data_IF_014085480796
#
_entry.id   IF_014085480796
#
_cell.length_a   1.000
_cell.length_b   1.000
_cell.length_c   1.000
_cell.angle_alpha   90.00
_cell.angle_beta   90.00
_cell.angle_gamma   90.00
#
_symmetry.space_group_name_H-M   'P 1'
#
loop_
_entity.id
_entity.type
_entity.pdbx_description
1 polymer ?
#
# COMPACT_ATOMS: atom_id res chain seq x y z
N UNK A 1 23.57 -6.07 40.40
CA UNK A 1 23.89 -5.25 41.20
C UNK A 1 22.78 -4.43 41.55
N UNK A 2 21.99 -5.00 42.99
CA UNK A 2 21.85 -4.25 43.58
C UNK A 2 21.74 -2.57 44.14
N UNK A 3 20.92 -1.92 44.07
CA UNK A 3 20.65 -0.85 45.38
C UNK A 3 19.39 -0.32 45.47
N UNK A 4 18.62 -0.54 46.13
CA UNK A 4 17.34 0.14 46.72
C UNK A 4 18.11 0.85 47.83
N UNK A 5 16.99 2.15 47.78
CA UNK A 5 17.11 3.44 48.77
C UNK A 5 15.88 3.77 49.16
N UNK A 6 14.95 3.16 49.85
CA UNK A 6 14.60 3.73 51.54
C UNK A 6 14.03 5.17 51.77
N UNK A 7 12.45 5.04 51.74
CA UNK A 7 12.00 5.32 52.47
C UNK A 7 12.49 6.67 53.32
N UNK A 8 11.58 7.84 53.94
CA UNK A 8 11.53 8.56 54.90
C UNK A 8 10.44 9.20 54.79
N UNK A 9 9.22 8.94 55.79
CA UNK A 9 8.31 9.58 56.74
C UNK A 9 8.43 10.37 57.79
N UNK A 10 8.19 11.74 57.38
CA UNK A 10 7.87 12.50 58.88
C UNK A 10 6.39 13.33 58.80
N UNK A 11 5.93 13.14 59.73
CA UNK A 11 4.49 13.20 60.19
C UNK A 11 4.95 14.76 61.16
N UNK A 12 4.30 15.79 60.86
CA UNK A 12 4.07 16.54 61.73
C UNK A 12 2.44 17.29 61.81
N UNK A 13 1.77 16.91 62.43
CA UNK A 13 0.59 17.86 63.19
C UNK A 13 1.00 19.10 63.99
N UNK A 14 0.07 19.99 63.82
CA UNK A 14 -0.19 20.95 64.63
C UNK A 14 -0.88 22.08 64.42
N UNK A 15 -2.17 22.26 65.08
CA UNK A 15 -3.69 22.60 65.56
C UNK A 15 -3.28 23.83 65.43
N UNK A 16 -3.96 25.10 64.67
CA UNK A 16 -4.04 26.18 65.60
C UNK A 16 -5.21 27.12 64.57
N UNK A 17 -5.97 27.59 65.00
CA UNK A 17 -7.14 28.73 65.48
C UNK A 17 -7.71 28.85 63.68
N UNK A 18 -8.86 29.36 63.75
CA UNK A 18 -10.17 30.08 63.19
C UNK A 18 -9.83 31.25 63.15
N UNK A 19 -9.70 32.17 62.00
CA UNK A 19 -10.04 33.72 62.07
C UNK A 19 -10.95 33.66 60.42
N UNK A 20 -11.89 33.87 60.96
CA UNK A 20 -13.18 34.11 59.71
C UNK A 20 -13.01 36.00 59.82
N UNK A 21 -12.23 36.10 58.10
CA UNK A 21 -12.62 37.06 57.53
C UNK A 21 -12.92 36.96 56.15
N UNK A 22 -13.91 38.09 55.71
CA UNK A 22 -14.56 37.96 54.61
C UNK A 22 -13.85 38.84 54.42
N UNK A 23 -13.13 38.73 53.01
CA UNK A 23 -12.33 39.64 52.08
C UNK A 23 -12.99 39.12 50.88
N UNK A 24 -14.15 40.13 50.32
CA UNK A 24 -14.21 39.40 48.77
C UNK A 24 -12.96 39.51 47.89
N UNK A 25 -12.60 38.19 47.29
CA UNK A 25 -11.85 37.56 46.50
C UNK A 25 -12.74 38.03 45.05
N UNK A 26 -12.74 38.84 44.32
CA UNK A 26 -12.48 39.02 42.97
C UNK A 26 -11.84 38.16 42.12
N UNK A 27 -12.30 37.07 42.21
CA UNK A 27 -11.71 35.87 41.05
C UNK A 27 -11.75 36.83 39.80
N UNK A 28 -10.12 37.37 39.32
CA UNK A 28 -9.95 37.60 38.14
C UNK A 28 -9.64 36.49 37.35
N UNK A 29 -10.82 35.93 36.74
CA UNK A 29 -10.91 34.92 35.81
C UNK A 29 -10.60 35.03 34.55
N UNK A 30 -8.85 34.94 34.40
CA UNK A 30 -8.21 35.23 33.08
C UNK A 30 -9.02 34.53 32.12
N UNK A 31 -8.99 35.42 31.35
CA UNK A 31 -10.10 34.77 29.68
C UNK A 31 -8.51 33.51 29.56
N UNK A 32 -9.57 32.31 29.62
CA UNK A 32 -8.91 30.89 28.96
C UNK A 32 -9.08 31.71 27.38
N UNK A 33 -8.39 31.84 26.20
CA UNK A 33 -8.29 32.73 25.16
C UNK A 33 -8.31 30.74 24.94
N UNK A 34 -8.75 30.63 24.43
CA UNK A 34 -9.50 28.83 23.47
C UNK A 34 -8.76 29.77 22.61
N UNK A 35 -7.90 29.25 21.99
CA UNK A 35 -7.65 29.78 20.61
C UNK A 35 -8.64 29.08 19.94
N UNK A 36 -9.64 29.78 18.96
CA UNK A 36 -10.43 28.81 18.34
C UNK A 36 -10.14 27.97 16.97
N UNK A 37 -9.58 26.65 17.17
CA UNK A 37 -9.35 26.12 16.06
C UNK A 37 -10.00 26.38 15.42
N UNK A 38 -9.31 27.27 14.34
CA UNK A 38 -9.71 27.75 12.59
C UNK A 38 -10.88 25.74 12.19
N UNK A 39 -11.83 26.31 11.27
CA UNK A 39 -12.16 24.66 10.78
C UNK A 39 -11.42 23.62 10.42
N UNK A 40 -11.90 22.76 11.18
CA UNK A 40 -10.70 21.27 10.63
C UNK A 40 -10.71 20.91 9.14
N UNK A 41 -9.74 21.37 8.42
CA UNK A 41 -8.98 21.30 6.95
C UNK A 41 -8.80 19.96 6.52
N UNK A 42 -9.66 19.13 6.53
CA UNK A 42 -9.05 17.82 5.70
C UNK A 42 -9.02 17.64 4.21
N UNK A 43 -7.74 17.06 3.86
CA UNK A 43 -7.30 16.78 2.69
C UNK A 43 -7.45 15.14 2.00
N UNK A 44 -7.49 14.76 1.14
CA UNK A 44 -6.98 13.39 0.18
C UNK A 44 -6.24 13.16 -0.98
N UNK A 45 -5.53 11.96 -1.22
CA UNK A 45 -5.07 12.02 -2.23
C UNK A 45 -4.94 10.40 -2.63
N UNK A 46 -4.55 10.02 -3.77
CA UNK A 46 -4.42 8.56 -3.78
C UNK A 46 -2.89 8.66 -4.22
N UNK A 47 -2.36 7.78 -3.51
CA UNK A 47 -0.84 7.65 -3.58
C UNK A 47 -0.27 6.66 -4.62
N UNK A 48 -1.05 5.59 -4.84
CA UNK A 48 -1.31 4.28 -5.96
C UNK A 48 -1.22 4.95 -7.29
N UNK A 49 -2.30 6.28 -7.58
CA UNK A 49 -2.34 7.05 -8.46
C UNK A 49 -0.76 7.89 -9.09
N UNK A 50 -0.29 8.44 -7.46
CA UNK A 50 0.41 9.77 -7.79
C UNK A 50 2.10 8.55 -7.61
N UNK A 51 2.06 7.41 -7.24
CA UNK A 51 2.99 6.43 -7.65
C UNK A 51 3.09 6.29 -9.16
N UNK A 52 2.08 5.37 -9.34
CA UNK A 52 1.65 5.31 -11.23
C UNK A 52 2.57 6.47 -12.28
N UNK A 53 2.25 7.77 -11.83
CA UNK A 53 2.62 8.64 -12.56
C UNK A 53 3.72 9.49 -12.21
N UNK A 54 4.92 8.61 -11.56
CA UNK A 54 6.05 9.18 -11.17
C UNK A 54 7.57 8.67 -12.15
N UNK A 55 8.00 8.84 -12.71
CA UNK A 55 9.09 8.22 -14.17
C UNK A 55 9.81 7.36 -13.47
N UNK A 56 10.22 7.10 -12.13
CA UNK A 56 10.16 5.88 -11.45
C UNK A 56 9.48 4.72 -11.69
N UNK A 57 8.57 4.78 -11.62
CA UNK A 57 7.06 3.38 -12.08
C UNK A 57 7.18 3.06 -13.17
N UNK A 58 8.36 4.00 -14.04
CA UNK A 58 8.30 2.85 -15.50
C UNK A 58 9.83 2.17 -14.88
N UNK A 59 10.79 2.08 -14.21
CA UNK A 59 12.13 1.66 -13.99
C UNK A 59 11.80 0.70 -12.99
N UNK A 60 10.79 1.61 -12.16
CA UNK A 60 10.21 -0.37 -11.29
C UNK A 60 9.67 -1.23 -12.09
N UNK A 61 8.53 -0.96 -13.07
CA UNK A 61 8.10 -1.83 -14.01
C UNK A 61 8.99 -2.68 -14.71
N UNK A 62 10.35 -2.21 -14.94
CA UNK A 62 11.26 -2.30 -15.66
C UNK A 62 12.12 -3.45 -15.53
N UNK A 63 12.47 -3.26 -13.74
CA UNK A 63 13.14 -3.80 -13.02
C UNK A 63 12.64 -5.76 -12.97
N UNK A 64 11.57 -5.00 -12.81
CA UNK A 64 10.19 -6.38 -12.15
C UNK A 64 10.25 -6.80 -13.48
N UNK A 65 9.98 -6.71 -14.68
CA UNK A 65 9.70 -7.47 -15.46
C UNK A 65 11.21 -8.65 -16.00
N UNK A 66 12.89 -7.83 -15.85
CA UNK A 66 13.83 -8.50 -15.69
C UNK A 66 13.77 -9.51 -14.72
N UNK A 67 13.47 -9.38 -13.62
CA UNK A 67 13.49 -9.85 -12.64
C UNK A 67 12.59 -11.25 -12.89
N UNK A 68 11.62 -11.16 -13.31
CA UNK A 68 10.43 -11.76 -13.73
C UNK A 68 11.18 -12.78 -14.81
N UNK A 69 11.44 -12.36 -16.25
CA UNK A 69 11.88 -12.93 -17.20
C UNK A 69 12.82 -14.09 -17.05
N UNK A 70 13.89 -13.33 -16.04
CA UNK A 70 15.19 -14.16 -15.34
C UNK A 70 14.57 -15.52 -14.29
N UNK A 71 13.39 -15.19 -13.86
CA UNK A 71 12.76 -16.37 -12.84
C UNK A 71 12.13 -17.12 -13.90
N UNK A 72 11.30 -16.83 -14.92
CA UNK A 72 10.95 -17.52 -15.84
C UNK A 72 11.62 -18.49 -16.73
N UNK A 73 12.86 -18.26 -17.46
CA UNK A 73 13.65 -18.73 -17.91
C UNK A 73 14.44 -19.67 -17.10
N UNK A 74 15.00 -19.51 -15.95
CA UNK A 74 15.39 -20.21 -14.93
C UNK A 74 14.56 -21.69 -14.37
N UNK A 75 12.92 -21.65 -14.23
CA UNK A 75 12.30 -22.23 -14.34
C UNK A 75 12.60 -23.22 -15.33
N UNK A 76 11.96 -22.31 -16.65
CA UNK A 76 11.93 -23.21 -18.25
C UNK A 76 12.93 -24.58 -18.23
N UNK A 77 14.48 -23.76 -17.98
CA UNK A 77 15.58 -24.76 -17.72
C UNK A 77 15.33 -25.93 -16.85
N UNK A 78 15.16 -25.26 -15.53
CA UNK A 78 14.96 -26.51 -14.29
C UNK A 78 14.34 -27.86 -14.82
N UNK A 79 12.95 -27.15 -15.48
CA UNK A 79 12.09 -28.29 -16.00
C UNK A 79 12.44 -28.96 -17.07
N UNK A 80 13.21 -28.46 -18.44
CA UNK A 80 13.35 -29.22 -19.43
C UNK A 80 14.51 -30.51 -18.87
N UNK A 81 15.46 -29.84 -17.95
CA UNK A 81 16.83 -30.79 -17.03
C UNK A 81 15.46 -32.40 -16.02
N UNK A 82 14.48 -31.40 -15.81
CA UNK A 82 13.79 -32.84 -15.48
C UNK A 82 12.94 -33.54 -16.51
N UNK A 83 12.41 -32.66 -17.31
CA UNK A 83 11.90 -33.65 -19.23
C UNK A 83 12.68 -34.45 -19.15
N UNK A 84 14.45 -34.11 -19.51
CA UNK A 84 14.93 -34.78 -20.31
C UNK A 84 16.26 -35.85 -19.31
N UNK A 85 16.27 -35.46 -17.91
CA UNK A 85 16.26 -37.06 -16.90
C UNK A 85 15.02 -38.25 -16.90
N UNK A 86 13.88 -37.65 -17.06
CA UNK A 86 12.95 -38.65 -16.60
C UNK A 86 12.77 -39.29 -18.25
N UNK A 87 12.97 -38.87 -19.43
CA UNK A 87 13.26 -39.12 -20.69
C UNK A 87 13.98 -40.56 -20.37
N UNK A 88 15.58 -39.69 -20.28
CA UNK A 88 16.49 -41.26 -20.24
C UNK A 88 16.54 -42.46 -18.97
N UNK A 89 15.64 -41.59 -17.95
CA UNK A 89 15.41 -43.04 -17.15
C UNK A 89 14.20 -44.07 -17.59
N UNK A 90 12.91 -42.94 -17.93
CA UNK A 90 12.15 -44.72 -19.01
C UNK A 90 12.63 -45.23 -20.16
N UNK A 91 13.63 -44.77 -20.77
CA UNK A 91 14.39 -45.39 -22.10
C UNK A 91 15.23 -46.39 -21.27
N UNK A 92 15.99 -46.10 -20.64
CA UNK A 92 17.01 -47.16 -19.49
C UNK A 92 16.72 -48.09 -18.62
N UNK A 93 15.52 -47.71 -17.93
CA UNK A 93 14.97 -48.57 -16.58
C UNK A 93 15.04 -50.00 -16.29
N UNK A 94 15.14 -50.49 -17.66
CA UNK A 94 14.84 -51.86 -17.90
C UNK A 94 16.37 -52.49 -17.60
N UNK A 95 17.23 -51.66 -17.95
CA UNK A 95 18.41 -52.34 -18.61
C UNK A 95 19.36 -51.64 -17.01
N UNK A 96 18.98 -50.75 -15.89
CA UNK A 96 19.67 -50.17 -14.64
C UNK A 96 19.29 -51.46 -13.94
N UNK A 97 20.95 -51.70 -12.86
CA UNK A 97 20.51 -52.09 -11.74
C UNK A 97 19.73 -51.20 -10.56
N UNK A 98 19.40 -51.73 -9.50
CA UNK A 98 18.71 -51.55 -8.55
C UNK A 98 19.07 -50.38 -7.75
N UNK A 99 20.66 -50.46 -7.82
CA UNK A 99 21.00 -49.05 -6.92
C UNK A 99 21.16 -47.53 -8.00
N UNK A 100 21.22 -48.05 -9.26
CA UNK A 100 21.01 -47.49 -10.16
C UNK A 100 19.61 -46.54 -10.49
N UNK A 101 19.07 -47.80 -10.70
CA UNK A 101 17.23 -46.78 -10.61
C UNK A 101 16.79 -45.83 -9.67
N UNK A 102 17.55 -46.49 -8.43
CA UNK A 102 17.04 -45.57 -6.96
C UNK A 102 17.19 -44.36 -6.81
N UNK A 103 18.85 -44.13 -7.62
CA UNK A 103 20.24 -43.21 -7.56
C UNK A 103 19.07 -42.19 -8.60
N UNK A 104 18.68 -42.70 -9.58
CA UNK A 104 17.95 -41.62 -10.77
C UNK A 104 16.65 -41.26 -9.99
N UNK A 105 15.97 -42.19 -9.49
CA UNK A 105 14.49 -41.52 -8.68
C UNK A 105 14.68 -40.97 -7.92
N UNK A 106 15.56 -40.55 -6.90
CA UNK A 106 16.13 -39.90 -5.44
C UNK A 106 16.38 -38.24 -6.38
N UNK A 107 17.15 -38.62 -7.85
CA UNK A 107 17.54 -37.80 -8.45
C UNK A 107 16.26 -36.61 -8.93
N UNK A 108 15.93 -37.40 -9.81
CA UNK A 108 14.16 -36.79 -10.18
C UNK A 108 13.12 -36.18 -9.19
N UNK A 109 13.14 -36.43 -8.01
CA UNK A 109 12.87 -36.07 -6.71
C UNK A 109 12.88 -34.92 -6.23
N UNK A 110 14.29 -34.80 -6.30
CA UNK A 110 15.41 -34.20 -5.90
C UNK A 110 14.82 -32.28 -7.01
N UNK A 111 15.27 -32.92 -8.12
CA UNK A 111 14.89 -31.72 -9.01
C UNK A 111 13.21 -31.00 -9.07
N UNK A 112 12.17 -31.96 -8.85
CA UNK A 112 10.77 -31.59 -8.71
C UNK A 112 10.85 -30.93 -7.34
N UNK A 113 11.41 -30.97 -6.16
CA UNK A 113 11.11 -30.21 -4.95
C UNK A 113 11.98 -29.16 -5.09
N UNK A 114 13.52 -29.04 -6.32
CA UNK A 114 14.21 -27.72 -6.35
C UNK A 114 13.38 -26.81 -6.97
N UNK A 115 12.33 -27.64 -7.87
CA UNK A 115 11.63 -26.40 -9.12
C UNK A 115 10.62 -26.07 -8.25
N UNK A 116 9.68 -26.37 -7.43
CA UNK A 116 8.85 -25.92 -6.33
C UNK A 116 9.54 -24.99 -5.34
N UNK A 117 10.33 -25.22 -5.05
CA UNK A 117 10.91 -24.54 -3.83
C UNK A 117 11.65 -23.33 -5.12
N UNK A 118 11.75 -22.93 -5.75
CA UNK A 118 12.52 -22.01 -6.55
C UNK A 118 11.29 -21.25 -6.99
N UNK A 119 10.26 -21.96 -7.88
CA UNK A 119 9.14 -21.04 -7.56
C UNK A 119 8.52 -20.14 -6.72
N UNK A 120 8.42 -20.90 -5.79
CA UNK A 120 7.91 -19.92 -4.10
C UNK A 120 9.37 -18.88 -3.82
N UNK A 121 10.40 -19.41 -4.41
CA UNK A 121 11.02 -18.41 -3.75
C UNK A 121 11.11 -17.12 -4.80
N UNK A 122 11.39 -17.66 -6.45
CA UNK A 122 11.35 -16.27 -7.28
C UNK A 122 10.06 -15.69 -6.78
N UNK A 123 8.54 -15.66 -6.41
CA UNK A 123 7.48 -15.26 -6.33
C UNK A 123 7.67 -14.02 -4.91
N UNK A 124 8.40 -14.95 -3.77
CA UNK A 124 8.70 -13.85 -2.41
C UNK A 124 10.04 -12.98 -2.99
N UNK A 125 10.76 -13.38 -3.71
CA UNK A 125 11.68 -12.53 -4.53
C UNK A 125 11.28 -11.28 -5.37
N UNK A 126 10.41 -11.58 -6.22
CA UNK A 126 9.93 -10.38 -6.74
C UNK A 126 9.04 -9.57 -5.88
N UNK A 127 7.91 -10.06 -5.04
CA UNK A 127 7.19 -9.50 -4.12
C UNK A 127 8.33 -8.38 -2.91
N UNK A 128 9.60 -8.81 -2.68
CA UNK A 128 10.23 -8.31 -1.74
C UNK A 128 10.82 -6.74 -2.37
N UNK A 129 11.55 -7.27 -3.87
CA UNK A 129 11.84 -6.38 -4.72
C UNK A 129 10.81 -5.26 -5.39
N UNK A 130 10.07 -5.38 -5.28
CA UNK A 130 9.11 -4.60 -6.12
C UNK A 130 8.80 -3.63 -4.39
N UNK A 131 8.71 -4.00 -3.48
CA UNK A 131 8.55 -3.60 -2.30
C UNK A 131 10.00 -2.66 -1.87
N UNK A 132 11.00 -2.88 -1.71
CA UNK A 132 12.33 -2.47 -2.33
C UNK A 132 12.64 -1.23 -3.52
N UNK A 133 12.16 -1.13 -4.14
CA UNK A 133 11.59 -0.29 -5.49
C UNK A 133 10.83 0.90 -4.99
N UNK A 134 9.74 0.49 -4.50
CA UNK A 134 8.54 1.26 -4.62
C UNK A 134 8.54 2.08 -2.83
N UNK A 135 9.72 1.68 -2.03
CA UNK A 135 9.34 2.33 -0.72
C UNK A 135 10.14 3.58 -0.70
N UNK A 136 10.99 3.83 -1.30
CA UNK A 136 11.80 5.25 -1.54
C UNK A 136 10.65 5.90 -2.36
N UNK A 137 10.19 5.42 -3.18
CA UNK A 137 9.54 6.72 -3.71
C UNK A 137 7.97 6.84 -3.17
N UNK A 138 7.53 6.07 -2.41
CA UNK A 138 6.13 6.22 -1.59
C UNK A 138 6.82 7.59 -0.46
N UNK A 139 8.09 7.04 -0.08
CA UNK A 139 9.11 8.27 1.14
C UNK A 139 9.11 9.59 0.30
N UNK A 140 9.46 9.84 -0.91
CA UNK A 140 9.20 10.94 -1.70
C UNK A 140 7.39 11.70 -1.94
N UNK A 141 6.88 10.56 -2.00
CA UNK A 141 5.62 11.24 -1.98
C UNK A 141 4.80 11.51 -1.02
N UNK A 142 5.18 10.54 0.07
CA UNK A 142 5.05 11.28 1.66
C UNK A 142 5.39 12.64 2.25
N UNK A 143 6.69 13.41 1.40
CA UNK A 143 7.30 14.15 1.91
C UNK A 143 6.46 15.55 1.00
N UNK A 144 6.40 15.15 -0.36
CA UNK A 144 5.61 16.34 -0.99
C UNK A 144 3.94 16.35 -0.27
N UNK A 145 3.56 15.21 0.37
CA UNK A 145 2.23 15.27 0.47
C UNK A 145 2.02 16.27 2.12
N UNK A 146 3.22 15.42 2.84
CA UNK A 146 3.75 16.77 3.87
C UNK A 146 3.99 17.83 3.97
N UNK A 147 4.53 18.76 2.61
CA UNK A 147 5.01 20.04 1.82
C UNK A 147 3.61 20.34 1.94
N UNK A 148 2.57 19.53 0.78
CA UNK A 148 1.46 20.34 0.26
C UNK A 148 0.24 20.84 1.67
N UNK A 149 0.38 19.81 2.70
CA UNK A 149 -0.84 19.88 3.92
C UNK A 149 -0.03 21.54 4.24
N UNK A 150 1.04 21.11 4.69
CA UNK A 150 1.66 22.65 5.66
C UNK A 150 1.08 24.04 5.13
N UNK A 151 1.64 24.16 3.40
CA UNK A 151 1.62 24.86 2.26
C UNK A 151 0.02 25.55 2.09
N UNK A 152 -0.65 24.96 2.08
CA UNK A 152 -2.14 24.57 1.96
C UNK A 152 -3.39 24.59 3.50
N UNK A 153 -2.19 24.15 4.69
CA UNK A 153 -3.08 24.37 5.99
C UNK A 153 -4.29 22.85 6.22
N UNK A 154 -3.61 22.32 5.45
CA UNK A 154 -4.41 20.57 6.16
C UNK A 154 -3.91 20.01 6.79
N UNK A 155 -4.63 19.96 8.48
CA UNK A 155 -4.51 19.14 9.23
C UNK A 155 -4.44 17.70 9.18
N UNK A 156 -5.12 17.53 8.12
CA UNK A 156 -5.57 15.97 7.80
C UNK A 156 -5.17 15.33 6.35
N UNK A 157 -4.76 14.44 5.45
CA UNK A 157 -4.58 14.31 4.50
C UNK A 157 -4.87 12.56 4.69
N UNK A 158 -6.17 12.08 4.17
CA UNK A 158 -6.50 10.61 4.13
C UNK A 158 -5.68 9.91 2.11
N UNK A 159 -5.25 8.79 2.33
CA UNK A 159 -5.47 8.11 0.81
C UNK A 159 -6.71 7.48 0.74
N UNK A 160 -7.32 7.56 -0.36
CA UNK A 160 -8.34 7.54 -0.91
C UNK A 160 -7.96 5.91 -1.07
N UNK A 161 -6.78 5.24 -1.54
CA UNK A 161 -7.02 4.29 -2.03
C UNK A 161 -6.09 3.49 -1.13
N UNK A 162 -6.70 2.18 -0.36
CA UNK A 162 -6.29 1.36 0.53
C UNK A 162 -5.24 0.02 0.16
N UNK A 163 -5.49 -0.24 -1.02
CA UNK A 163 -5.00 -1.00 -1.90
C UNK A 163 -6.31 -2.34 -2.48
N UNK A 164 -5.50 -2.86 -3.55
CA UNK A 164 -6.50 -3.78 -4.33
C UNK A 164 -7.36 -4.66 -3.22
N UNK A 165 -8.86 -4.79 -3.15
CA UNK A 165 -9.68 -5.45 -2.66
C UNK A 165 -9.83 -4.98 -1.18
N UNK A 166 -9.79 -3.47 -0.85
CA UNK A 166 -10.08 -3.09 0.42
C UNK A 166 -11.48 -2.48 0.28
N UNK A 167 -12.03 -2.02 1.48
CA UNK A 167 -13.17 -0.84 1.21
C UNK A 167 -12.68 1.03 1.44
N UNK A 168 -12.85 1.21 0.52
CA UNK A 168 -12.44 2.89 0.66
C UNK A 168 -12.94 3.43 1.87
N UNK A 169 -12.11 4.17 2.69
CA UNK A 169 -11.69 4.86 3.82
C UNK A 169 -13.23 5.66 4.00
N UNK A 170 -12.93 6.40 2.49
CA UNK A 170 -13.70 8.18 2.67
C UNK A 170 -14.63 7.56 1.55
N UNK A 171 -16.13 6.76 1.56
CA UNK A 171 -16.81 6.92 0.97
C UNK A 171 -17.71 8.30 -0.19
N UNK A 172 -17.44 9.32 0.56
CA UNK A 172 -17.93 10.49 -0.10
C UNK A 172 -16.49 11.76 -0.03
N UNK A 173 -16.06 12.59 -0.63
CA UNK A 173 -14.77 13.12 -0.89
C UNK A 173 -15.42 14.47 -1.67
N UNK A 174 -15.63 15.49 -1.35
CA UNK A 174 -15.56 16.52 -2.05
C UNK A 174 -14.56 16.76 -2.69
N UNK A 175 -14.20 16.96 -4.11
CA UNK A 175 -13.45 17.36 -5.42
C UNK A 175 -11.69 18.41 -4.81
N UNK A 176 -12.98 19.63 -3.75
CA UNK A 176 -11.82 20.89 -3.38
C UNK A 176 -10.94 20.28 -2.25
N UNK A 177 -10.96 18.91 -1.99
CA UNK A 177 -10.34 18.49 -0.64
C UNK A 177 -9.22 17.40 -1.67
N UNK A 178 -9.20 17.40 -2.68
CA UNK A 178 -8.36 16.54 -3.67
C UNK A 178 -7.26 17.19 -3.52
N UNK A 179 -5.70 17.04 -3.27
CA UNK A 179 -5.18 17.59 -3.55
C UNK A 179 -3.74 16.55 -4.27
N UNK A 180 -4.54 15.96 -4.52
CA UNK A 180 -3.77 14.79 -5.90
C UNK A 180 -2.72 15.23 -6.89
N UNK A 181 -3.68 16.67 -7.71
CA UNK A 181 -2.68 17.38 -8.37
C UNK A 181 -1.60 18.46 -7.54
N UNK A 182 -1.72 19.25 -6.31
CA UNK A 182 -0.94 19.56 -5.75
C UNK A 182 0.66 18.65 -5.38
N UNK A 183 0.19 17.34 -5.22
CA UNK A 183 0.98 16.72 -4.83
C UNK A 183 2.03 16.52 -5.83
N UNK A 184 1.30 15.85 -7.13
CA UNK A 184 2.16 15.54 -8.53
C UNK A 184 2.72 17.02 -8.77
N UNK A 185 2.52 18.16 -9.02
CA UNK A 185 3.21 19.41 -9.09
C UNK A 185 4.28 19.50 -7.82
N UNK A 186 4.41 19.65 -6.89
CA UNK A 186 5.17 19.24 -6.10
C UNK A 186 6.36 18.61 -5.96
N UNK A 187 5.87 17.21 -6.93
CA UNK A 187 6.70 16.45 -7.34
C UNK A 187 7.42 16.71 -8.38
N UNK A 188 7.49 17.53 -9.57
CA UNK A 188 7.52 18.04 -10.24
C UNK A 188 6.83 17.34 -11.93
N UNK A 189 5.95 16.85 -11.41
CA UNK A 189 5.25 16.37 -12.46
C UNK A 189 4.10 16.94 -12.92
N UNK A 190 3.38 17.26 -14.01
CA UNK A 190 2.51 18.06 -14.47
C UNK A 190 1.34 17.45 -14.77
N UNK A 191 0.23 17.67 -14.25
CA UNK A 191 -1.00 16.53 -14.19
C UNK A 191 -1.66 17.20 -15.57
N UNK A 192 -1.07 18.25 -16.04
CA UNK A 192 -2.18 18.86 -17.26
C UNK A 192 -1.65 17.28 -18.18
N UNK A 193 -0.24 16.85 -18.44
CA UNK A 193 -0.26 15.66 -19.25
C UNK A 193 -0.38 14.38 -18.92
N UNK A 194 -1.18 14.40 -17.96
CA UNK A 194 -1.91 13.08 -17.05
C UNK A 194 -3.29 12.33 -17.87
N UNK A 195 -3.06 11.22 -18.31
CA UNK A 195 -4.34 10.59 -18.11
C UNK A 195 -5.19 11.11 -17.03
N UNK A 196 -6.75 11.68 -17.04
CA UNK A 196 -7.44 11.54 -15.77
C UNK A 196 -7.75 10.21 -15.61
N UNK A 197 -7.57 9.79 -14.15
CA UNK A 197 -7.96 8.05 -13.74
C UNK A 197 -9.58 8.82 -12.95
N UNK A 198 -10.39 9.72 -12.80
CA UNK A 198 -11.61 9.79 -13.07
C UNK A 198 -12.52 10.22 -13.89
N UNK A 199 -12.43 10.50 -15.20
CA UNK A 199 -13.15 10.44 -15.99
C UNK A 199 -14.68 8.73 -15.34
N UNK A 200 -15.63 9.55 -14.54
CA UNK A 200 -17.06 9.28 -14.36
C UNK A 200 -17.57 8.61 -15.60
N UNK A 201 -17.44 7.52 -15.54
CA UNK A 201 -18.13 6.89 -17.19
C UNK A 201 -19.21 7.96 -17.64
N UNK A 202 -19.00 8.30 -18.35
CA UNK A 202 -20.16 9.06 -19.23
C UNK A 202 -21.03 8.68 -19.55
N UNK A 203 -22.42 8.89 -18.88
CA UNK A 203 -23.71 8.07 -18.58
C UNK A 203 -24.17 8.85 -19.99
N UNK A 204 -23.72 7.67 -21.04
CA UNK A 204 -24.43 8.23 -22.89
C UNK A 204 -25.87 8.17 -22.61
N UNK A 205 -26.65 8.92 -22.15
CA UNK A 205 -27.92 8.92 -21.84
C UNK A 205 -28.46 8.33 -23.21
N UNK A 206 -28.94 7.32 -23.33
CA UNK A 206 -30.01 6.34 -24.68
C UNK A 206 -30.85 7.70 -24.62
N UNK A 207 -30.43 8.14 -25.97
CA UNK A 207 -31.45 8.78 -26.27
C UNK A 207 -32.71 7.69 -26.94
N UNK A 208 -33.97 7.96 -26.40
CA UNK A 208 -34.70 7.04 -26.75
C UNK A 208 -35.08 7.28 -28.60
N UNK A 209 -35.16 5.94 -29.13
CA UNK A 209 -35.37 5.75 -30.44
C UNK A 209 -36.70 4.93 -30.46
N UNK A 210 -38.20 5.48 -30.62
CA UNK A 210 -39.16 4.52 -30.33
C UNK A 210 -38.46 3.92 -32.12
N UNK A 211 -39.38 2.63 -31.59
CA UNK A 211 -39.02 1.51 -32.59
C UNK A 211 -40.80 1.35 -32.55
N UNK A 212 -41.55 1.76 -33.69
CA UNK A 212 -42.99 1.05 -33.93
C UNK A 212 -42.77 -0.20 -33.89
N UNK A 213 -44.32 -1.09 -33.29
CA UNK A 213 -44.09 -2.76 -33.34
C UNK A 213 -44.72 -2.69 -34.81
N UNK A 214 -44.47 -4.28 -35.68
CA UNK A 214 -45.10 -4.13 -36.81
C UNK A 214 -46.23 -4.51 -36.30
N UNK A 215 -47.47 -4.78 -37.00
CA UNK A 215 -48.84 -4.91 -36.92
C UNK A 215 -48.95 -6.28 -37.35
N UNK A 216 -49.03 -6.96 -36.78
CA UNK A 216 -49.47 -8.53 -37.20
C UNK A 216 -50.68 -8.71 -37.98
N UNK A 217 -50.84 -8.59 -39.74
CA UNK A 217 -52.00 -9.50 -40.02
C UNK A 217 -52.29 -10.74 -40.41
N UNK A 218 -53.48 -11.27 -39.85
CA UNK A 218 -53.74 -12.21 -39.76
C UNK A 218 -54.41 -12.99 -41.53
N UNK A 219 -53.69 -13.40 -42.19
CA UNK A 219 -54.53 -14.18 -43.01
C UNK A 219 -54.59 -16.05 -43.26
#
# INVERSE_FOLDING_TARGET
>A
MKKQIVMALATALLMGSLNAQAQGQSTTTAPTTTAAAGPLKLGYTNIDYVLAQTPEAKDIQNQLTIQRTQSENELKRMTKELEDKYEGYQKGSQQMSDVIRKDRETELQGLQTRIQEFSRTAESSLQTKYQQLVNPVVQKIQKAIDAVAKENGFQYVFNLDAGANTIPILLVAPEENNITELVLRKMGIDPTKLAQPNAKPATTGAAGSGAAAPTRKNK
#
